data_IF_506606870542
#
_entry.id   IF_506606870542
#
_cell.length_a   1.000
_cell.length_b   1.000
_cell.length_c   1.000
_cell.angle_alpha   90.00
_cell.angle_beta   90.00
_cell.angle_gamma   90.00
#
_symmetry.space_group_name_H-M   'P 1'
#
loop_
_entity.id
_entity.type
_entity.pdbx_description
1 polymer ?
#
# COMPACT_ATOMS: atom_id res chain seq x y z
N UNK A 1 -10.69 10.37 -19.65
CA UNK A 1 -11.83 10.97 -18.80
C UNK A 1 -11.70 12.13 -18.24
N UNK A 2 -13.09 12.64 -18.32
CA UNK A 2 -13.67 14.12 -17.70
C UNK A 2 -13.22 13.57 -16.15
N UNK A 3 -12.88 14.38 -15.07
CA UNK A 3 -12.83 13.78 -13.65
C UNK A 3 -13.91 15.15 -13.02
N UNK A 4 -14.53 14.33 -11.90
CA UNK A 4 -15.48 15.94 -11.26
C UNK A 4 -14.73 16.40 -10.23
N UNK A 5 -15.42 16.82 -9.92
CA UNK A 5 -14.94 17.61 -8.46
C UNK A 5 -15.89 17.16 -7.33
N UNK A 6 -15.23 15.89 -6.11
CA UNK A 6 -16.14 15.77 -5.02
C UNK A 6 -17.48 16.69 -4.69
N UNK A 7 -18.39 16.20 -4.33
CA UNK A 7 -18.80 16.15 -3.69
C UNK A 7 -18.69 16.78 -2.02
N UNK A 8 -18.98 17.44 -1.37
CA UNK A 8 -18.61 18.06 -0.06
C UNK A 8 -19.10 16.64 0.87
N UNK A 9 -20.01 15.71 0.19
CA UNK A 9 -20.24 14.68 1.48
C UNK A 9 -18.82 13.88 1.22
N UNK A 10 -18.50 13.29 0.16
CA UNK A 10 -17.38 12.98 -0.72
C UNK A 10 -15.94 13.36 0.29
N UNK A 11 -15.76 14.21 0.04
CA UNK A 11 -14.46 14.40 0.72
C UNK A 11 -14.55 14.50 2.28
N UNK A 12 -15.47 14.92 2.76
CA UNK A 12 -15.77 14.99 4.14
C UNK A 12 -14.88 13.75 4.76
N UNK A 13 -15.81 12.81 4.24
CA UNK A 13 -16.04 10.86 4.36
C UNK A 13 -14.74 10.25 3.87
N UNK A 14 -13.79 11.01 2.93
CA UNK A 14 -13.09 10.68 2.50
C UNK A 14 -11.61 11.05 3.61
N UNK A 15 -11.69 12.18 3.97
CA UNK A 15 -10.53 12.35 4.16
C UNK A 15 -10.57 11.64 6.20
N UNK A 16 -12.07 11.68 6.51
CA UNK A 16 -12.56 11.17 7.92
C UNK A 16 -11.95 9.85 7.99
N UNK A 17 -12.10 9.02 6.93
CA UNK A 17 -11.56 7.54 6.24
C UNK A 17 -9.56 7.78 6.61
N UNK A 18 -8.98 8.67 6.00
CA UNK A 18 -7.72 8.36 6.39
C UNK A 18 -6.77 9.17 7.60
N UNK A 19 -7.78 9.70 8.28
CA UNK A 19 -7.36 10.56 9.52
C UNK A 19 -7.59 9.80 10.64
N UNK A 20 -8.43 9.16 10.71
CA UNK A 20 -8.88 8.38 11.90
C UNK A 20 -7.80 7.21 12.05
N UNK A 21 -7.24 6.64 11.35
CA UNK A 21 -5.65 5.27 11.78
C UNK A 21 -4.95 6.20 12.18
N UNK A 22 -4.20 7.66 11.46
CA UNK A 22 -3.20 8.71 12.00
C UNK A 22 -3.69 9.22 13.32
N UNK A 23 -4.52 9.82 13.67
CA UNK A 23 -5.14 9.76 14.87
C UNK A 23 -4.75 8.98 16.25
N UNK A 24 -5.72 8.09 15.55
CA UNK A 24 -5.13 6.33 16.57
C UNK A 24 -3.66 6.28 16.94
N UNK A 25 -2.52 6.13 15.90
CA UNK A 25 -1.30 6.43 15.90
C UNK A 25 -0.72 7.31 17.01
N UNK A 26 -0.50 8.54 16.87
CA UNK A 26 -0.55 9.79 17.78
C UNK A 26 -1.29 9.62 18.80
N UNK A 27 -2.05 8.98 19.27
CA UNK A 27 -2.60 9.10 20.70
C UNK A 27 -2.39 7.94 21.09
N UNK A 28 -2.09 6.78 20.62
CA UNK A 28 -1.42 5.54 21.51
C UNK A 28 0.20 5.53 21.61
N UNK A 29 0.97 6.28 20.37
CA UNK A 29 2.13 6.59 20.80
C UNK A 29 2.49 7.64 21.92
N UNK A 30 1.79 8.68 21.68
CA UNK A 30 1.72 9.78 22.68
C UNK A 30 1.63 9.63 23.85
N UNK A 31 0.20 9.36 24.33
CA UNK A 31 -0.87 9.53 25.42
C UNK A 31 -0.89 8.47 26.45
N UNK A 32 -1.51 7.27 25.21
CA UNK A 32 -2.06 6.62 26.06
C UNK A 32 -1.26 5.20 26.18
N UNK A 33 0.26 5.01 25.67
CA UNK A 33 1.19 4.17 26.04
C UNK A 33 1.14 3.01 27.19
N UNK A 34 0.61 3.61 28.43
CA UNK A 34 1.18 3.23 29.68
C UNK A 34 -0.77 2.60 29.89
N UNK A 35 -1.64 3.03 29.52
CA UNK A 35 -2.83 2.39 29.30
C UNK A 35 -3.50 1.27 28.36
N UNK A 36 -2.65 0.48 28.04
CA UNK A 36 -3.20 -1.07 27.33
C UNK A 36 -4.42 -0.93 27.26
N UNK A 37 -5.52 -1.25 27.63
CA UNK A 37 -6.86 -1.25 26.99
C UNK A 37 -7.88 -0.17 26.52
N UNK A 38 -7.35 0.90 27.29
CA UNK A 38 -7.65 2.17 26.47
C UNK A 38 -6.66 2.70 24.96
N UNK A 39 -5.85 1.98 24.88
CA UNK A 39 -4.99 2.16 23.13
C UNK A 39 -5.68 0.87 22.34
N UNK A 40 -5.94 -0.19 23.01
CA UNK A 40 -6.68 -0.98 21.80
C UNK A 40 -8.31 -0.82 21.82
N UNK A 41 -8.54 -0.55 22.45
CA UNK A 41 -10.36 0.43 22.25
C UNK A 41 -9.80 1.34 21.13
N UNK A 42 -9.25 2.22 21.23
CA UNK A 42 -8.88 3.74 20.26
C UNK A 42 -8.61 3.10 19.70
N UNK A 43 -7.97 2.63 19.01
CA UNK A 43 -7.48 1.47 17.51
C UNK A 43 -8.69 1.25 17.13
N UNK A 44 -9.01 -0.05 17.43
CA UNK A 44 -10.29 -0.67 17.13
C UNK A 44 -11.89 0.09 16.66
N UNK A 45 -11.40 1.47 17.75
CA UNK A 45 -12.64 2.58 17.19
C UNK A 45 -12.27 3.76 16.36
N UNK A 46 -11.16 3.64 16.07
CA UNK A 46 -10.57 4.49 14.62
C UNK A 46 -10.68 3.58 13.19
N UNK A 47 -10.68 2.37 13.61
CA UNK A 47 -10.22 1.33 12.28
C UNK A 47 -11.67 1.11 12.48
N UNK A 48 -12.86 0.87 12.69
CA UNK A 48 -14.40 0.72 12.57
C UNK A 48 -15.03 1.93 11.82
N UNK A 49 -14.77 3.50 11.98
CA UNK A 49 -15.01 4.40 11.78
C UNK A 49 -14.38 4.29 10.22
N UNK A 50 -13.11 4.15 9.93
CA UNK A 50 -12.88 4.11 8.80
C UNK A 50 -13.28 2.97 8.16
N UNK A 51 -13.57 1.45 8.79
CA UNK A 51 -14.38 0.59 8.27
C UNK A 51 -15.86 1.38 7.22
N UNK A 52 -16.48 1.85 8.42
CA UNK A 52 -17.63 2.12 7.88
C UNK A 52 -18.20 2.98 6.98
N UNK A 53 -17.47 3.47 6.89
CA UNK A 53 -16.74 4.75 5.98
C UNK A 53 -16.84 4.22 4.48
N UNK A 54 -15.69 3.52 4.66
CA UNK A 54 -15.15 2.82 3.21
C UNK A 54 -16.59 1.66 2.47
N UNK A 55 -17.17 1.11 3.87
CA UNK A 55 -18.37 0.69 3.10
C UNK A 55 -19.45 1.29 2.74
N UNK A 56 -19.25 2.70 3.20
CA UNK A 56 -20.68 3.48 2.82
C UNK A 56 -20.72 4.02 1.49
N UNK A 57 -19.29 4.36 1.32
CA UNK A 57 -18.56 4.91 0.20
C UNK A 57 -18.79 4.07 -1.14
N UNK A 58 -18.55 2.42 -0.85
CA UNK A 58 -18.58 1.89 -1.84
C UNK A 58 -19.76 1.48 -2.19
N UNK A 59 -21.07 0.92 -1.09
CA UNK A 59 -21.87 1.15 -1.07
C UNK A 59 -23.19 2.22 -2.39
N UNK A 60 -22.48 3.24 -2.12
CA UNK A 60 -23.68 4.96 -2.36
C UNK A 60 -22.94 4.85 -3.79
N UNK A 61 -21.67 5.05 -3.96
CA UNK A 61 -21.03 5.44 -4.98
C UNK A 61 -20.19 4.33 -6.23
N UNK A 62 -20.46 3.06 -5.89
CA UNK A 62 -19.68 1.80 -6.86
C UNK A 62 -20.38 2.26 -8.68
N UNK A 63 -21.03 2.67 -8.51
CA UNK A 63 -21.53 2.98 -9.94
C UNK A 63 -21.01 4.58 -10.90
N UNK A 64 -20.35 5.27 -9.63
CA UNK A 64 -19.66 6.60 -10.38
C UNK A 64 -18.94 6.31 -11.75
N UNK A 65 -19.34 6.94 -12.82
CA UNK A 65 -19.48 7.07 -14.05
C UNK A 65 -17.80 7.54 -14.14
N UNK A 66 -17.54 8.94 -13.66
CA UNK A 66 -16.45 9.77 -13.88
C UNK A 66 -15.77 9.47 -12.39
N UNK A 67 -14.31 9.86 -12.27
CA UNK A 67 -13.89 9.83 -11.00
C UNK A 67 -14.15 10.58 -10.55
N UNK A 68 -14.13 11.00 -8.75
CA UNK A 68 -14.01 12.04 -8.27
C UNK A 68 -12.64 12.47 -7.81
N UNK A 69 -11.96 13.63 -8.26
CA UNK A 69 -10.84 14.19 -7.82
C UNK A 69 -10.89 15.23 -6.80
N UNK A 70 -10.17 15.23 -5.93
CA UNK A 70 -9.73 16.76 -5.08
C UNK A 70 -8.00 16.29 -5.14
N UNK A 71 -7.50 17.47 -5.84
CA UNK A 71 -6.03 17.82 -5.81
C UNK A 71 -5.75 19.69 -5.53
N UNK A 72 -4.49 19.26 -4.86
CA UNK A 72 -3.87 20.74 -4.21
C UNK A 72 -2.76 20.66 -4.87
N UNK A 73 -1.65 21.88 -5.16
CA UNK A 73 -0.69 21.71 -5.66
C UNK A 73 0.73 21.75 -4.58
N UNK A 74 1.29 20.48 -4.21
CA UNK A 74 2.40 20.35 -3.30
C UNK A 74 3.27 21.10 -3.50
N UNK A 75 4.24 20.72 -4.50
CA UNK A 75 5.63 21.76 -5.28
C UNK A 75 4.80 21.73 -6.65
N UNK A 76 5.51 22.80 -6.90
CA UNK A 76 5.55 23.60 -8.45
C UNK A 76 6.78 24.31 -8.69
N UNK A 77 7.66 24.00 -9.52
CA UNK A 77 8.71 24.52 -10.36
C UNK A 77 8.77 24.75 -11.94
N UNK A 78 9.83 25.07 -12.40
CA UNK A 78 9.88 25.15 -13.83
C UNK A 78 9.16 23.99 -14.66
N UNK A 79 8.07 23.43 -14.91
CA UNK A 79 7.68 23.08 -15.82
C UNK A 79 7.41 21.77 -15.14
N UNK A 80 7.45 21.25 -13.37
CA UNK A 80 6.78 20.25 -13.12
C UNK A 80 5.60 21.27 -11.99
N UNK A 81 4.36 20.46 -11.66
CA UNK A 81 3.68 19.86 -10.68
C UNK A 81 3.52 18.93 -9.90
N UNK A 82 3.64 18.89 -8.79
CA UNK A 82 3.53 17.56 -7.83
C UNK A 82 2.28 17.94 -6.81
N UNK A 83 1.27 17.03 -7.44
CA UNK A 83 -0.11 17.47 -6.78
C UNK A 83 -0.41 16.50 -5.14
N UNK A 84 -1.14 16.76 -4.51
CA UNK A 84 -1.49 15.86 -3.43
C UNK A 84 -3.37 16.40 -3.09
N UNK A 85 -3.96 14.53 -2.75
CA UNK A 85 -5.30 14.67 -2.73
C UNK A 85 -5.73 13.43 -2.56
N UNK A 86 -6.97 13.56 -3.22
CA UNK A 86 -7.39 11.83 -3.30
C UNK A 86 -7.95 11.59 -5.10
N UNK A 87 -7.77 10.66 -5.42
CA UNK A 87 -8.69 9.79 -6.56
C UNK A 87 -9.99 8.69 -6.43
N UNK A 88 -10.98 9.23 -6.23
CA UNK A 88 -11.82 8.22 -5.74
C UNK A 88 -12.62 7.70 -7.05
N UNK A 89 -12.82 6.16 -7.67
CA UNK A 89 -13.06 5.63 -8.87
C UNK A 89 -13.37 4.42 -7.84
N UNK A 90 -14.35 3.16 -9.14
CA UNK A 90 -14.58 2.33 -8.69
C UNK A 90 -13.55 0.85 -7.67
N UNK A 91 -12.47 1.15 -8.60
CA UNK A 91 -10.82 0.48 -7.93
C UNK A 91 -10.40 0.77 -6.71
N UNK A 92 -10.52 2.27 -6.52
CA UNK A 92 -10.05 2.80 -5.07
C UNK A 92 -11.09 2.61 -3.87
N UNK A 93 -12.45 2.37 -3.96
CA UNK A 93 -13.53 1.96 -3.58
C UNK A 93 -13.17 0.96 -3.10
N UNK A 94 -12.95 -0.21 -3.60
CA UNK A 94 -13.55 -1.57 -3.06
C UNK A 94 -11.87 -1.96 -3.03
N UNK A 95 -10.26 -1.27 -3.28
CA UNK A 95 -9.77 -1.32 -2.09
C UNK A 95 -9.52 -0.93 -1.12
N UNK A 96 -9.77 0.28 -1.04
CA UNK A 96 -10.73 0.87 0.66
C UNK A 96 -11.39 -0.16 1.64
N UNK A 97 -12.35 -0.26 0.79
CA UNK A 97 -12.74 -1.26 1.35
C UNK A 97 -11.94 -2.87 1.93
N UNK A 98 -11.21 -3.19 1.62
CA UNK A 98 -10.50 -4.43 1.61
C UNK A 98 -9.56 -3.99 2.63
N UNK A 99 -8.64 -3.13 2.67
CA UNK A 99 -7.88 -2.55 2.92
C UNK A 99 -8.22 -2.26 5.17
N UNK A 100 -9.66 -1.79 4.68
CA UNK A 100 -9.81 -1.60 6.21
C UNK A 100 -11.19 -2.65 6.98
N UNK A 101 -11.25 -3.27 6.20
CA UNK A 101 -12.43 -4.32 6.59
C UNK A 101 -11.10 -5.07 7.34
N UNK A 102 -9.79 -5.63 6.54
CA UNK A 102 -8.65 -6.49 7.27
C UNK A 102 -7.86 -6.31 8.32
N UNK A 103 -7.71 -4.47 8.10
CA UNK A 103 -6.93 -4.27 9.01
C UNK A 103 -8.02 -4.32 10.54
N UNK A 104 -9.34 -3.97 10.30
CA UNK A 104 -10.33 -4.03 11.50
C UNK A 104 -10.01 -5.06 12.23
N UNK A 105 -10.48 -6.42 10.92
CA UNK A 105 -10.55 -7.76 11.76
C UNK A 105 -8.87 -8.30 12.16
N UNK A 106 -8.05 -7.55 11.55
CA UNK A 106 -6.67 -8.30 12.23
C UNK A 106 -6.59 -7.32 13.99
N UNK A 107 -6.78 -6.18 14.21
CA UNK A 107 -6.98 -5.24 15.11
C UNK A 107 -7.89 -6.37 16.38
N UNK A 108 -9.12 -6.59 15.45
CA UNK A 108 -9.83 -7.62 16.73
C UNK A 108 -9.30 -8.47 16.97
N UNK A 109 -8.89 -9.55 16.09
CA UNK A 109 -8.00 -10.62 16.36
C UNK A 109 -6.50 -11.01 17.39
N UNK A 110 -6.41 -9.67 17.24
CA UNK A 110 -5.05 -9.08 18.11
C UNK A 110 -5.34 -8.77 19.26
N UNK A 111 -6.80 -8.60 19.93
CA UNK A 111 -6.96 -8.50 20.86
C UNK A 111 -6.69 -10.06 22.17
N UNK A 112 -7.24 -11.09 21.18
CA UNK A 112 -7.20 -12.67 21.81
C UNK A 112 -5.36 -12.57 21.99
N UNK A 113 -4.86 -12.68 20.43
CA UNK A 113 -3.44 -13.21 20.28
C UNK A 113 -2.43 -12.64 20.66
N UNK A 114 -2.72 -11.11 21.59
CA UNK A 114 -1.38 -10.31 21.86
C UNK A 114 -1.53 -10.17 23.49
N UNK A 115 -2.56 -10.76 23.75
CA UNK A 115 -2.79 -10.82 25.57
C UNK A 115 -1.71 -11.08 25.95
N UNK A 116 -1.31 -10.06 26.96
CA UNK A 116 -0.27 -10.75 28.14
C UNK A 116 1.05 -9.67 27.75
N UNK A 117 1.14 -9.45 26.11
CA UNK A 117 2.70 -8.86 25.51
C UNK A 117 2.79 -7.31 26.29
N UNK A 118 3.96 -7.45 26.74
CA UNK A 118 3.94 -6.00 27.11
C UNK A 118 4.17 -4.70 26.46
N UNK A 119 4.07 -5.45 24.93
CA UNK A 119 4.36 -4.47 23.70
C UNK A 119 3.27 -4.08 22.86
N UNK A 120 1.78 -4.31 23.63
CA UNK A 120 0.75 -4.50 22.96
C UNK A 120 0.25 -2.78 22.09
N UNK A 121 0.72 -1.70 23.51
CA UNK A 121 0.09 -0.75 23.09
C UNK A 121 0.88 0.18 21.91
N UNK A 122 2.22 -0.45 21.33
CA UNK A 122 3.29 -0.01 20.54
C UNK A 122 3.02 -1.09 19.49
N UNK A 123 2.40 -2.39 19.31
CA UNK A 123 1.96 -3.01 18.41
C UNK A 123 0.95 -2.12 17.56
N UNK A 124 -0.45 -1.94 18.75
CA UNK A 124 -1.23 -1.76 18.12
C UNK A 124 -1.07 0.27 17.16
N UNK A 125 -0.32 0.88 17.52
CA UNK A 125 0.27 1.94 17.56
C UNK A 125 0.60 2.33 15.47
N UNK A 126 1.38 0.76 16.18
CA UNK A 126 2.19 0.03 14.42
C UNK A 126 0.70 -0.07 13.24
N UNK A 127 0.31 -0.79 13.53
CA UNK A 127 -0.72 -1.50 12.97
C UNK A 127 -1.71 0.04 12.74
N UNK A 128 -2.25 0.82 13.68
CA UNK A 128 -2.51 2.20 12.64
C UNK A 128 -2.03 3.17 12.06
N UNK A 129 -0.26 3.04 12.20
CA UNK A 129 0.49 3.95 11.12
C UNK A 129 0.09 2.95 9.93
N UNK A 130 0.27 2.13 9.89
CA UNK A 130 0.11 0.83 8.74
C UNK A 130 -1.52 1.23 8.12
N UNK A 131 -2.24 0.79 8.73
CA UNK A 131 -3.60 1.39 8.26
C UNK A 131 -3.69 2.89 7.42
N UNK A 132 -3.17 3.46 8.27
CA UNK A 132 -3.37 5.00 7.60
C UNK A 132 -2.56 4.91 6.15
N UNK A 133 -1.54 4.17 6.14
CA UNK A 133 -0.09 4.42 5.30
C UNK A 133 -1.11 3.63 3.60
N UNK A 134 -1.79 2.27 3.84
CA UNK A 134 -2.24 1.56 3.13
C UNK A 134 -3.73 2.51 3.13
N UNK A 135 -4.49 3.25 3.34
CA UNK A 135 -5.81 3.73 2.87
C UNK A 135 -5.24 4.94 2.18
N UNK A 136 -4.21 6.02 2.40
CA UNK A 136 -3.63 6.81 2.12
C UNK A 136 -3.27 6.68 0.09
N UNK A 137 -2.24 5.46 0.75
CA UNK A 137 -2.10 4.99 -0.66
C UNK A 137 -2.92 4.57 -1.60
N UNK A 138 -4.12 4.04 -1.22
CA UNK A 138 -5.17 3.61 -2.46
C UNK A 138 -5.74 4.68 -2.71
N UNK A 139 -6.03 5.40 -2.26
CA UNK A 139 -6.35 6.82 -2.66
C UNK A 139 -5.86 8.03 -3.45
N UNK A 140 -4.49 8.03 -3.50
CA UNK A 140 -3.77 8.76 -3.36
C UNK A 140 -4.07 9.18 -4.93
N UNK A 141 -4.03 10.10 -5.56
CA UNK A 141 -4.26 10.74 -7.26
C UNK A 141 -2.97 11.24 -8.04
N UNK A 142 -1.86 11.37 -7.45
CA UNK A 142 -0.75 11.27 -7.97
C UNK A 142 0.34 10.41 -7.60
N UNK A 143 1.32 9.82 -8.34
CA UNK A 143 2.40 8.68 -8.47
C UNK A 143 3.38 8.91 -6.92
N UNK A 144 3.47 10.05 -6.85
CA UNK A 144 4.88 11.00 -5.94
C UNK A 144 4.08 10.55 -4.74
N UNK A 145 2.81 10.93 -4.21
CA UNK A 145 1.85 10.33 -3.07
C UNK A 145 1.67 9.03 -2.95
N UNK A 146 1.78 8.89 -4.08
CA UNK A 146 1.30 7.01 -3.90
C UNK A 146 2.78 6.54 -3.23
N UNK A 147 3.80 6.72 -4.20
CA UNK A 147 5.60 6.54 -3.39
C UNK A 147 5.40 6.55 -2.01
N UNK A 148 5.27 7.45 -1.55
CA UNK A 148 5.37 8.67 -0.21
C UNK A 148 4.76 7.47 0.95
N UNK A 149 3.50 6.97 0.50
CA UNK A 149 2.26 5.94 1.08
C UNK A 149 3.27 4.80 1.10
N UNK A 150 3.45 4.11 -0.18
CA UNK A 150 4.29 3.19 -0.43
C UNK A 150 5.38 3.24 0.55
N UNK A 151 6.11 3.82 0.62
CA UNK A 151 7.34 4.01 1.43
C UNK A 151 7.12 3.87 2.87
N UNK A 152 5.87 4.46 3.21
CA UNK A 152 5.58 4.53 4.81
C UNK A 152 4.90 2.83 4.79
N UNK A 153 4.12 2.42 4.04
CA UNK A 153 4.04 0.94 4.11
C UNK A 153 5.00 0.07 4.23
N UNK A 154 6.32 0.49 3.82
CA UNK A 154 7.58 -0.59 4.17
C UNK A 154 7.94 -0.18 5.31
N UNK A 155 7.99 1.12 5.98
CA UNK A 155 8.38 1.16 6.89
C UNK A 155 7.58 0.85 8.03
N UNK A 156 6.39 0.94 8.08
CA UNK A 156 5.46 0.42 9.26
C UNK A 156 5.40 -1.24 8.68
N UNK A 157 5.69 -2.22 7.73
CA UNK A 157 5.95 -3.47 7.74
C UNK A 157 7.38 -4.12 8.82
N UNK A 158 8.22 -2.75 8.34
CA UNK A 158 9.22 -3.44 9.03
C UNK A 158 9.10 -3.09 10.82
N UNK A 159 8.64 -2.54 11.11
CA UNK A 159 7.91 -2.34 12.58
C UNK A 159 7.33 -3.35 12.49
N UNK A 160 6.72 -4.30 12.18
CA UNK A 160 5.81 -4.99 12.85
C UNK A 160 6.21 -6.43 12.45
N UNK A 161 7.00 -6.52 11.34
CA UNK A 161 8.10 -7.97 11.49
C UNK A 161 8.84 -7.82 12.72
N UNK A 162 9.53 -7.01 12.87
CA UNK A 162 10.88 -6.80 13.74
C UNK A 162 10.03 -6.58 15.01
N UNK A 163 8.26 -6.68 15.10
CA UNK A 163 7.77 -6.19 16.55
C UNK A 163 8.63 -6.84 17.95
N UNK A 164 8.95 -8.31 17.68
CA UNK A 164 9.83 -8.73 18.53
C UNK A 164 11.34 -8.70 18.53
N UNK A 165 11.87 -7.65 18.67
CA UNK A 165 12.80 -7.17 17.76
C UNK A 165 14.07 -7.86 18.83
N UNK A 166 13.72 -8.40 20.69
CA UNK A 166 14.83 -8.82 21.10
C UNK A 166 15.26 -10.42 20.86
N UNK A 167 14.42 -10.92 20.15
CA UNK A 167 14.90 -11.95 19.05
C UNK A 167 15.33 -11.73 17.58
N UNK A 168 16.90 -12.24 17.78
CA UNK A 168 17.84 -12.13 16.57
C UNK A 168 17.32 -12.49 14.77
N UNK A 169 16.44 -13.37 14.53
CA UNK A 169 15.58 -14.07 13.90
C UNK A 169 14.36 -13.05 12.94
N UNK A 170 13.48 -12.51 14.35
CA UNK A 170 12.60 -11.33 14.14
C UNK A 170 13.51 -10.14 13.46
N UNK A 171 14.46 -10.06 13.84
CA UNK A 171 15.04 -8.48 13.76
C UNK A 171 15.81 -9.19 12.23
N UNK A 172 16.68 -10.00 11.95
CA UNK A 172 16.93 -9.76 10.76
C UNK A 172 16.12 -10.59 9.43
N UNK A 173 15.20 -10.73 9.57
CA UNK A 173 13.60 -10.91 8.93
C UNK A 173 13.33 -9.71 8.55
N UNK A 174 12.88 -8.89 9.35
CA UNK A 174 12.34 -7.30 9.53
C UNK A 174 13.48 -7.04 8.14
N UNK A 175 14.77 -6.60 8.55
CA UNK A 175 15.82 -6.04 7.82
C UNK A 175 15.86 -6.62 6.18
N UNK A 176 15.97 -7.84 6.38
CA UNK A 176 15.60 -8.64 5.17
C UNK A 176 14.46 -8.05 4.46
N UNK A 177 13.53 -8.11 4.98
CA UNK A 177 12.29 -7.55 3.98
C UNK A 177 12.22 -6.34 3.67
N UNK A 178 12.89 -5.41 4.82
CA UNK A 178 13.03 -3.82 4.24
C UNK A 178 13.71 -3.47 3.58
N UNK A 179 15.37 -4.26 3.41
CA UNK A 179 16.11 -4.26 2.29
C UNK A 179 15.70 -4.54 0.87
N UNK A 180 15.28 -5.69 0.93
CA UNK A 180 14.58 -6.50 -0.48
C UNK A 180 13.72 -5.34 -0.79
N UNK A 181 12.29 -4.94 -0.30
CA UNK A 181 11.81 -4.09 -0.73
C UNK A 181 12.07 -2.36 -1.21
N UNK A 182 12.66 -1.92 -0.32
CA UNK A 182 13.78 -0.95 -0.50
C UNK A 182 14.41 -0.44 -2.01
N UNK A 183 15.12 -2.02 -2.53
CA UNK A 183 15.70 -2.20 -3.61
C UNK A 183 14.70 -2.02 -5.30
N UNK A 184 13.62 -2.99 -4.55
CA UNK A 184 12.05 -2.52 -5.63
C UNK A 184 12.07 -1.14 -5.74
N UNK A 185 11.83 -0.56 -4.26
CA UNK A 185 11.23 1.36 -4.48
C UNK A 185 12.08 2.32 -4.97
N UNK A 186 13.28 1.84 -5.03
CA UNK A 186 14.36 2.33 -6.04
C UNK A 186 14.27 2.73 -7.56
N UNK A 187 14.37 1.70 -7.60
CA UNK A 187 13.32 1.16 -9.22
C UNK A 187 12.65 1.90 -9.68
N UNK A 188 11.20 2.08 -8.59
CA UNK A 188 9.92 2.89 -8.58
C UNK A 188 10.14 4.09 -8.46
N UNK A 189 10.83 4.76 -7.84
CA UNK A 189 11.52 6.22 -7.83
C UNK A 189 12.24 6.71 -8.87
N UNK A 190 12.92 5.89 -9.37
CA UNK A 190 14.18 6.71 -10.78
C UNK A 190 12.78 6.52 -11.85
N UNK A 191 11.92 5.48 -11.78
CA UNK A 191 10.83 5.31 -12.92
C UNK A 191 9.83 6.85 -12.57
N UNK A 192 9.78 7.22 -11.62
CA UNK A 192 8.94 8.43 -11.41
C UNK A 192 9.83 9.42 -11.89
N UNK A 193 10.94 10.03 -11.06
CA UNK A 193 12.08 10.79 -11.72
C UNK A 193 12.23 11.25 -13.44
N UNK A 194 11.82 9.81 -14.23
CA UNK A 194 11.93 9.53 -15.62
C UNK A 194 11.21 10.48 -16.22
N UNK A 195 9.70 10.06 -15.42
CA UNK A 195 8.50 10.16 -15.70
C UNK A 195 8.10 11.96 -15.53
N UNK A 196 8.69 12.80 -14.31
CA UNK A 196 8.58 14.02 -14.01
C UNK A 196 9.70 14.84 -14.96
N UNK A 197 10.59 14.76 -15.59
CA UNK A 197 11.61 15.25 -16.43
C UNK A 197 10.89 15.48 -17.61
N UNK A 198 10.06 14.92 -18.44
CA UNK A 198 9.62 14.40 -19.44
C UNK A 198 8.08 14.46 -19.62
N UNK A 199 7.07 14.78 -18.71
CA UNK A 199 5.89 15.18 -18.62
C UNK A 199 5.74 16.20 -17.95
N UNK A 200 6.39 16.19 -16.69
CA UNK A 200 6.28 17.52 -15.90
C UNK A 200 5.06 17.43 -14.45
N UNK A 201 3.94 16.41 -15.17
CA UNK A 201 2.87 15.99 -14.18
C UNK A 201 3.23 14.75 -13.70
N UNK A 202 2.53 14.33 -12.66
CA UNK A 202 2.53 12.85 -12.02
C UNK A 202 1.29 12.49 -11.73
N UNK A 203 0.21 13.34 -12.13
CA UNK A 203 -1.30 13.11 -11.48
C UNK A 203 -1.75 11.43 -12.66
N UNK A 204 -2.00 10.35 -12.19
CA UNK A 204 -2.62 9.40 -11.92
C UNK A 204 -3.20 9.22 -13.67
N UNK A 205 -4.43 10.55 -13.85
CA UNK A 205 -5.40 10.47 -14.13
C UNK A 205 -5.00 10.68 -15.90
N UNK A 206 -3.34 11.93 -15.89
CA UNK A 206 -3.08 12.13 -17.02
C UNK A 206 -1.50 11.07 -17.47
N UNK A 207 -0.97 10.74 -16.69
CA UNK A 207 -0.79 9.46 -16.97
C UNK A 207 -1.13 8.20 -17.55
N UNK A 208 -2.55 8.07 -17.00
CA UNK A 208 -3.66 7.29 -17.57
C UNK A 208 -4.79 7.57 -19.09
N UNK A 209 -3.99 8.89 -19.24
CA UNK A 209 -4.32 9.72 -20.05
C UNK A 209 -3.26 10.09 -22.03
N UNK A 210 -3.59 10.86 -22.42
CA UNK A 210 -3.08 11.19 -23.55
C UNK A 210 -1.92 11.48 -23.19
N UNK A 211 -0.96 12.11 -22.24
CA UNK A 211 0.20 12.17 -21.62
C UNK A 211 1.43 11.02 -22.14
N UNK A 212 0.88 9.75 -21.72
CA UNK A 212 1.66 8.25 -21.71
C UNK A 212 2.42 8.44 -23.42
N UNK A 213 1.13 8.83 -24.17
CA UNK A 213 1.04 8.89 -25.98
C UNK A 213 2.62 10.09 -26.39
N UNK A 214 2.66 10.31 -25.40
CA UNK A 214 3.71 11.89 -25.63
C UNK A 214 5.19 11.33 -25.50
N UNK A 215 5.89 10.00 -24.38
CA UNK A 215 6.56 9.43 -24.68
C UNK A 215 7.38 8.92 -26.09
N UNK A 216 8.58 8.51 -25.59
CA UNK A 216 9.25 7.70 -27.05
C UNK A 216 9.26 5.85 -26.15
N UNK A 217 8.81 5.11 -27.80
CA UNK A 217 8.32 3.72 -27.29
C UNK A 217 9.80 3.24 -26.31
N UNK A 218 10.72 3.39 -26.16
CA UNK A 218 11.98 3.28 -25.67
C UNK A 218 12.04 3.76 -23.80
N UNK A 219 11.49 5.01 -23.29
CA UNK A 219 11.25 6.13 -22.45
C UNK A 219 10.39 4.97 -21.88
N UNK A 220 8.82 5.21 -22.42
CA UNK A 220 7.54 4.75 -21.75
C UNK A 220 8.31 3.42 -21.43
N UNK A 221 8.43 2.80 -22.31
CA UNK A 221 9.01 1.22 -21.88
C UNK A 221 10.08 1.01 -20.41
N UNK A 222 10.94 2.12 -19.86
CA UNK A 222 11.72 1.70 -19.36
C UNK A 222 11.50 2.69 -18.11
N UNK A 223 10.70 3.62 -18.45
CA UNK A 223 9.75 4.31 -16.90
C UNK A 223 8.52 3.23 -16.24
N UNK A 224 8.31 2.39 -17.78
CA UNK A 224 7.12 1.27 -16.80
C UNK A 224 7.51 0.22 -16.13
N UNK A 225 9.11 -0.50 -16.80
CA UNK A 225 9.78 -1.52 -15.88
C UNK A 225 10.07 -1.00 -14.80
N UNK A 226 10.80 0.26 -14.70
CA UNK A 226 11.19 0.99 -13.53
C UNK A 226 10.26 1.15 -12.33
N UNK A 227 8.72 1.41 -12.70
CA UNK A 227 7.82 1.33 -11.74
C UNK A 227 7.49 -0.41 -11.32
N UNK A 228 7.53 -0.83 -12.28
CA UNK A 228 6.94 -2.25 -11.98
C UNK A 228 8.31 -2.90 -11.08
N UNK A 229 9.55 -2.50 -10.87
CA UNK A 229 10.50 -3.01 -9.84
C UNK A 229 10.61 -2.95 -8.30
N UNK A 230 9.27 -1.83 -8.33
CA UNK A 230 8.51 -1.61 -7.11
C UNK A 230 7.56 -2.68 -6.57
N UNK A 231 7.17 -3.18 -7.60
CA UNK A 231 5.73 -4.09 -7.47
C UNK A 231 6.61 -5.11 -7.71
N UNK A 232 7.99 -5.63 -7.95
CA UNK A 232 8.62 -6.91 -7.53
C UNK A 232 8.78 -6.86 -6.15
N UNK A 233 9.04 -6.02 -6.17
CA UNK A 233 9.95 -5.87 -4.43
C UNK A 233 8.92 -5.73 -3.15
N UNK A 234 7.79 -4.66 -3.27
CA UNK A 234 6.74 -5.69 -2.43
C UNK A 234 5.81 -6.34 -2.61
N UNK A 235 5.55 -6.85 -3.97
CA UNK A 235 4.60 -8.14 -3.52
C UNK A 235 5.23 -9.59 -3.72
N UNK A 236 6.61 -9.10 -3.40
CA UNK A 236 7.69 -10.60 -3.31
C UNK A 236 7.52 -11.56 -4.58
N UNK A 237 7.69 -10.78 -5.33
CA UNK A 237 7.75 -11.60 -7.08
C UNK A 237 9.41 -11.63 -6.77
N UNK A 238 9.65 -12.73 -8.35
CA UNK A 238 10.71 -12.78 -8.73
C UNK A 238 11.67 -11.76 -9.09
N UNK A 239 12.93 -11.74 -8.74
CA UNK A 239 13.82 -12.21 -7.96
C UNK A 239 14.02 -12.08 -6.84
N UNK A 240 12.93 -10.88 -6.21
CA UNK A 240 12.87 -10.53 -4.88
C UNK A 240 11.58 -11.33 -4.33
N UNK A 241 11.65 -12.40 -4.44
CA UNK A 241 10.44 -13.13 -3.67
C UNK A 241 11.60 -13.23 -1.68
N UNK A 242 12.61 -13.77 -1.71
CA UNK A 242 12.87 -14.59 -0.81
C UNK A 242 12.70 -14.06 0.76
N UNK A 243 12.11 -12.34 1.36
CA UNK A 243 11.68 -12.26 1.83
C UNK A 243 10.40 -12.10 2.93
N UNK A 244 9.33 -12.85 1.84
CA UNK A 244 8.70 -12.95 2.59
C UNK A 244 8.21 -13.98 3.57
N UNK A 245 8.56 -15.42 3.04
CA UNK A 245 9.04 -16.48 3.96
C UNK A 245 9.34 -16.44 5.12
N UNK A 246 10.38 -15.58 5.43
CA UNK A 246 11.09 -15.14 6.45
C UNK A 246 10.53 -14.30 7.40
N UNK A 247 9.40 -12.97 6.69
CA UNK A 247 8.43 -12.02 7.40
C UNK A 247 7.44 -13.02 8.32
N UNK A 248 7.49 -14.31 8.16
CA UNK A 248 6.39 -14.79 9.36
C UNK A 248 6.70 -14.90 10.55
N UNK A 249 8.25 -14.25 10.89
CA UNK A 249 8.86 -13.78 11.83
C UNK A 249 7.84 -13.26 13.18
N UNK A 250 7.30 -12.20 12.07
CA UNK A 250 6.25 -11.04 12.47
C UNK A 250 4.83 -12.40 13.40
N UNK A 251 4.36 -11.44 14.47
CA UNK A 251 2.64 -12.00 14.88
C UNK A 251 2.10 -12.18 13.69
N UNK A 252 1.41 -13.49 13.71
CA UNK A 252 0.61 -14.04 12.74
C UNK A 252 -0.39 -12.99 12.34
N UNK A 253 -1.52 -12.29 13.22
CA UNK A 253 -1.73 -11.25 12.92
C UNK A 253 -1.18 -10.20 11.67
N UNK A 254 -0.14 -10.06 11.84
CA UNK A 254 0.42 -9.63 11.38
C UNK A 254 0.88 -9.88 9.42
N UNK A 255 0.51 -11.14 10.24
CA UNK A 255 0.97 -11.95 8.41
C UNK A 255 -0.20 -11.65 7.99
N UNK A 256 -1.46 -12.15 8.58
CA UNK A 256 -2.62 -11.51 7.55
C UNK A 256 -2.86 -10.35 6.89
N UNK A 257 -2.47 -9.61 7.71
CA UNK A 257 -2.43 -7.95 7.49
C UNK A 257 -1.05 -8.19 6.13
N UNK A 258 -0.61 -8.24 6.14
CA UNK A 258 0.63 -8.08 5.02
C UNK A 258 0.50 -8.87 3.77
N UNK A 259 0.02 -10.20 3.76
CA UNK A 259 0.15 -10.60 2.82
C UNK A 259 -1.33 -11.15 2.33
N UNK A 260 -2.50 -10.92 2.74
CA UNK A 260 -3.61 -11.10 2.20
C UNK A 260 -4.31 -10.09 1.45
N UNK A 261 -4.34 -8.54 2.09
CA UNK A 261 -4.83 -7.45 1.82
C UNK A 261 -3.93 -6.19 1.39
N UNK A 262 -3.06 -5.97 1.70
CA UNK A 262 -2.59 -4.68 1.99
C UNK A 262 -0.49 -5.01 1.37
N UNK A 263 0.50 -5.97 1.44
CA UNK A 263 1.58 -5.44 1.48
C UNK A 263 2.04 -5.63 0.06
N UNK A 264 1.69 -6.92 -0.17
CA UNK A 264 1.35 -7.66 -1.91
C UNK A 264 0.63 -7.19 -2.70
N UNK A 265 -0.53 -6.79 -2.01
CA UNK A 265 -1.29 -6.32 -3.15
C UNK A 265 -1.49 -4.58 -3.44
N UNK A 266 -0.43 -4.26 -2.99
CA UNK A 266 -0.19 -2.86 -3.04
C UNK A 266 0.45 -2.76 -4.18
N UNK A 267 1.23 -3.82 -4.39
CA UNK A 267 2.03 -3.48 -6.23
C UNK A 267 0.95 -4.37 -7.25
N UNK A 268 -0.25 -5.19 -6.85
CA UNK A 268 -1.48 -4.98 -7.59
C UNK A 268 -2.43 -3.62 -7.74
N UNK A 269 -2.19 -3.71 -6.82
CA UNK A 269 -3.08 -2.48 -6.92
C UNK A 269 -2.70 -1.16 -7.99
N UNK A 270 -1.42 -0.78 -7.48
CA UNK A 270 -0.72 0.04 -8.46
C UNK A 270 -0.49 -0.29 -9.89
N UNK A 271 -0.05 -1.57 -10.28
CA UNK A 271 -0.48 -2.32 -12.05
C UNK A 271 -1.92 -1.86 -12.27
N UNK A 272 -3.04 -2.54 -11.25
CA UNK A 272 -4.12 -2.56 -11.89
C UNK A 272 -4.51 -0.40 -12.14
N UNK A 273 -4.26 0.49 -11.58
CA UNK A 273 -4.69 1.62 -10.99
C UNK A 273 -3.61 2.19 -12.19
N UNK A 274 -2.25 1.63 -13.16
CA UNK A 274 -1.64 2.01 -14.01
C UNK A 274 -2.17 1.05 -15.23
N UNK A 275 -2.88 0.23 -15.63
CA UNK A 275 -2.64 -0.30 -16.40
C UNK A 275 -3.08 0.05 -17.52
N UNK A 276 -4.14 1.40 -17.92
CA UNK A 276 -3.66 2.30 -19.05
C UNK A 276 -2.71 2.63 -19.69
N UNK A 277 -1.69 3.21 -18.61
CA UNK A 277 -0.66 3.58 -19.18
C UNK A 277 0.40 1.99 -19.49
N UNK A 278 0.53 1.23 -18.47
CA UNK A 278 0.97 -0.48 -19.54
C UNK A 278 0.83 -0.69 -20.54
N UNK A 279 -0.54 -0.37 -20.82
CA UNK A 279 -1.07 -0.60 -22.26
C UNK A 279 -0.37 -0.12 -23.31
N UNK A 280 0.31 0.97 -23.42
CA UNK A 280 1.30 1.45 -24.40
C UNK A 280 2.69 1.05 -24.59
N UNK A 281 2.80 -0.19 -23.56
CA UNK A 281 4.30 -0.63 -23.72
C UNK A 281 4.03 -2.16 -23.68
N UNK A 282 4.37 -3.07 -24.85
CA UNK A 282 3.36 -4.06 -24.98
C UNK A 282 4.81 -5.00 -24.38
N UNK A 283 5.92 -4.81 -24.47
CA UNK A 283 7.06 -5.05 -24.14
C UNK A 283 7.06 -5.23 -22.30
N UNK A 284 6.74 -4.33 -21.67
CA UNK A 284 6.56 -3.81 -20.10
C UNK A 284 5.35 -5.12 -19.50
N UNK A 285 4.21 -5.30 -20.84
CA UNK A 285 3.77 -6.40 -19.91
C UNK A 285 3.83 -7.59 -20.37
N UNK A 286 4.66 -8.18 -21.29
CA UNK A 286 5.74 -9.53 -21.65
C UNK A 286 6.00 -9.66 -20.34
N UNK A 287 7.24 -8.61 -19.95
CA UNK A 287 7.67 -8.89 -18.66
C UNK A 287 6.88 -8.76 -17.80
N UNK A 288 6.48 -8.25 -17.52
CA UNK A 288 5.34 -8.40 -16.10
C UNK A 288 4.78 -9.55 -15.99
N UNK A 289 3.88 -9.83 -16.85
CA UNK A 289 3.14 -11.90 -17.41
C UNK A 289 3.94 -12.63 -17.08
N UNK A 290 5.42 -12.80 -17.65
CA UNK A 290 6.80 -13.47 -17.30
C UNK A 290 6.95 -13.93 -15.96
N UNK A 291 7.15 -12.76 -15.27
CA UNK A 291 7.89 -12.49 -13.82
C UNK A 291 6.71 -12.77 -13.23
N UNK A 292 5.33 -12.82 -13.01
CA UNK A 292 3.88 -13.25 -12.35
C UNK A 292 4.04 -15.13 -12.25
N UNK A 293 4.21 -15.27 -13.38
CA UNK A 293 3.96 -16.75 -13.89
C UNK A 293 5.19 -17.56 -13.40
N UNK A 294 6.68 -16.86 -13.63
CA UNK A 294 8.10 -17.76 -13.37
C UNK A 294 7.62 -17.75 -11.63
N UNK A 295 7.17 -16.22 -10.96
CA UNK A 295 6.55 -16.19 -10.11
C UNK A 295 5.97 -17.33 -8.69
N UNK A 296 4.90 -17.64 -9.99
CA UNK A 296 3.64 -18.46 -9.45
C UNK A 296 4.35 -19.67 -9.35
N UNK A 297 5.23 -20.46 -10.51
CA UNK A 297 5.69 -21.41 -10.34
C UNK A 297 6.59 -22.26 -9.40
N UNK A 298 7.37 -21.12 -9.48
CA UNK A 298 8.59 -21.28 -7.93
C UNK A 298 7.64 -21.40 -6.81
N UNK A 299 6.92 -20.45 -6.49
CA UNK A 299 6.23 -20.13 -5.13
C UNK A 299 5.59 -21.28 -4.74
N UNK A 300 4.73 -22.24 -5.76
CA UNK A 300 3.87 -23.40 -5.50
C UNK A 300 4.70 -24.56 -5.62
N UNK A 301 5.90 -24.60 -6.31
CA UNK A 301 6.92 -26.02 -5.72
C UNK A 301 7.59 -25.45 -4.45
N UNK A 302 7.46 -24.40 -4.41
CA UNK A 302 8.31 -24.54 -2.86
C UNK A 302 7.44 -24.04 -1.86
N UNK A 303 5.77 -24.15 -1.70
CA UNK A 303 5.11 -24.48 -1.07
C UNK A 303 4.45 -26.01 -0.46
N UNK A 304 4.86 -26.49 -1.48
CA UNK A 304 4.34 -27.76 -1.87
C UNK A 304 5.67 -28.70 -0.69
N UNK A 305 7.10 -28.24 -0.65
CA UNK A 305 8.04 -29.06 -0.03
C UNK A 305 8.44 -28.07 1.60
N UNK A 306 7.58 -26.97 1.71
CA UNK A 306 7.81 -26.41 2.92
C UNK A 306 7.13 -27.02 4.08
N UNK A 307 7.59 -27.24 5.51
CA UNK A 307 7.19 -27.61 6.56
C UNK A 307 6.61 -26.85 7.80
N UNK A 308 6.51 -25.73 7.64
CA UNK A 308 5.74 -24.65 8.29
C UNK A 308 4.79 -24.37 7.94
N UNK A 309 3.57 -24.00 8.56
CA UNK A 309 1.94 -24.32 7.87
C UNK A 309 2.21 -22.61 7.53
N UNK A 310 3.28 -21.43 8.20
CA UNK A 310 3.03 -20.11 8.14
C UNK A 310 3.70 -19.62 6.54
N UNK A 311 5.21 -20.54 6.43
CA UNK A 311 5.44 -20.29 5.01
C UNK A 311 4.77 -21.04 4.20
N UNK A 312 3.81 -21.63 4.51
CA UNK A 312 3.43 -22.72 3.30
C UNK A 312 2.06 -21.72 2.72
N UNK A 313 1.23 -20.87 3.78
CA UNK A 313 0.64 -19.56 3.31
C UNK A 313 1.45 -18.58 3.12
N UNK A 314 2.48 -18.11 3.15
CA UNK A 314 2.99 -17.34 2.43
C UNK A 314 3.39 -17.16 1.16
#
# INVERSE_FOLDING_TARGET
>A
MSSVAPSNLIRWLTLTAMVMPLISFFILFFVTRARVKLSCAISIFCASVSLLIAWFLLFHFRHIQAPQVLEYVWLAGQGASITFGFLLDPLSLLMLCIVTSISFLVQVYSLGYMAGDAGIAKYYSFLSIFAWSMISMVVASGLMQLYIFWELVGLSSYLLIGFWHHKFSASQAGKKAFVMTRLGDLGFFLGIISLVLNLGDLSILNLNGAAAAKLSTGLLTLSALLIFMGVVGKSAQFPLLTWLPDAMEGPTPVSALLHSATMVAAGVYLVSRLFPFYMHSPDALLVILSIGTITMLLSSTMAMTARDIKQVWA
#
